data_IF_440917088752
#
_entry.id   IF_440917088752
#
_cell.length_a   1.000
_cell.length_b   1.000
_cell.length_c   1.000
_cell.angle_alpha   90.00
_cell.angle_beta   90.00
_cell.angle_gamma   90.00
#
_symmetry.space_group_name_H-M   'P 1'
#
loop_
_entity.id
_entity.type
_entity.pdbx_description
1 polymer ?
#
# COMPACT_ATOMS: atom_id res chain seq x y z
N UNK A 1 28.20 -0.30 -2.16
CA UNK A 1 27.85 0.09 -1.94
C UNK A 1 26.71 -0.10 -1.69
N UNK A 2 27.00 -0.06 -0.66
CA UNK A 2 26.27 0.24 -0.55
C UNK A 2 25.48 -0.20 0.17
N UNK A 3 24.90 -0.08 0.72
CA UNK A 3 24.32 -0.13 1.09
C UNK A 3 23.46 -0.70 1.43
N UNK A 4 23.43 -0.60 1.49
CA UNK A 4 22.36 -1.04 2.59
C UNK A 4 21.87 -0.75 3.31
N UNK A 5 21.31 -0.46 3.46
CA UNK A 5 20.47 -0.11 4.59
C UNK A 5 19.35 -0.72 4.68
N UNK A 6 20.06 -1.26 5.97
CA UNK A 6 19.57 -2.17 6.75
C UNK A 6 18.16 -1.78 7.56
N UNK A 7 17.83 -0.99 7.43
CA UNK A 7 16.63 -0.32 8.71
C UNK A 7 15.57 -0.66 7.04
N UNK A 8 15.55 -0.68 6.29
CA UNK A 8 14.56 -0.92 4.87
C UNK A 8 14.55 -2.20 4.46
N UNK A 9 13.94 -2.79 4.93
CA UNK A 9 13.60 -4.23 4.09
C UNK A 9 13.00 -3.85 2.92
N UNK A 10 13.87 -4.11 1.54
CA UNK A 10 13.23 -4.07 0.17
C UNK A 10 12.48 -4.82 -0.16
N UNK A 11 11.23 -5.72 1.08
CA UNK A 11 10.22 -6.39 0.98
C UNK A 11 9.39 -5.53 1.14
N UNK A 12 9.25 -4.81 2.49
CA UNK A 12 8.18 -4.14 3.12
C UNK A 12 7.91 -2.79 2.03
N UNK A 13 9.06 -2.24 1.34
CA UNK A 13 9.21 -1.19 0.64
C UNK A 13 8.69 -1.14 -0.62
N UNK A 14 8.78 -2.76 -1.16
CA UNK A 14 8.27 -3.33 -2.34
C UNK A 14 6.55 -3.77 -2.08
N UNK A 15 6.49 -3.95 -0.92
CA UNK A 15 4.64 -4.56 -0.46
C UNK A 15 4.08 -2.36 -0.56
N UNK A 16 4.37 -2.16 0.34
CA UNK A 16 4.11 -0.61 0.47
C UNK A 16 3.71 0.70 -1.32
N UNK A 17 5.29 -0.13 -2.08
CA UNK A 17 4.81 0.59 -3.25
C UNK A 17 3.16 -0.18 -3.83
N UNK A 18 3.58 -1.87 -3.67
CA UNK A 18 2.43 -2.26 -4.52
C UNK A 18 1.08 -1.80 -4.07
N UNK A 19 0.67 -1.75 -2.68
CA UNK A 19 -0.32 -0.94 -2.17
C UNK A 19 -0.64 0.32 -2.68
N UNK A 20 0.34 1.10 -2.96
CA UNK A 20 0.05 2.74 -3.23
C UNK A 20 -0.37 2.86 -4.69
N UNK A 21 0.43 1.66 -5.71
CA UNK A 21 0.18 1.90 -7.19
C UNK A 21 -1.03 1.41 -7.38
N UNK A 22 -1.76 0.01 -6.61
CA UNK A 22 -3.12 -0.45 -6.51
C UNK A 22 -4.35 0.59 -6.05
N UNK A 23 -4.14 1.15 -5.07
CA UNK A 23 -4.83 2.42 -4.57
C UNK A 23 -4.96 3.49 -6.22
N UNK A 24 -4.23 3.78 -6.80
CA UNK A 24 -3.36 4.76 -7.75
C UNK A 24 -4.41 4.20 -8.93
N UNK A 25 -4.45 2.79 -8.99
CA UNK A 25 -4.87 2.12 -10.37
C UNK A 25 -6.69 1.94 -10.19
N UNK A 26 -7.03 1.77 -8.73
CA UNK A 26 -8.20 1.93 -8.42
C UNK A 26 -9.02 3.21 -8.48
N UNK A 27 -8.47 4.32 -7.94
CA UNK A 27 -8.59 5.81 -8.15
C UNK A 27 -8.84 5.96 -9.89
N UNK A 28 -7.97 5.80 -10.38
CA UNK A 28 -8.03 6.03 -12.18
C UNK A 28 -8.71 5.19 -12.47
N UNK A 29 -9.53 4.26 -12.16
CA UNK A 29 -10.83 3.25 -13.03
C UNK A 29 -12.13 4.51 -12.32
N UNK A 30 -12.07 5.24 -11.60
CA UNK A 30 -13.22 5.59 -11.13
C UNK A 30 -13.90 4.98 -10.16
N UNK A 31 -13.27 4.15 -8.91
CA UNK A 31 -13.67 3.55 -7.85
C UNK A 31 -13.15 4.81 -6.58
N UNK A 32 -14.43 4.89 -5.73
CA UNK A 32 -14.86 5.80 -4.71
C UNK A 32 -13.58 5.25 -3.90
N UNK A 33 -12.96 6.08 -3.01
CA UNK A 33 -12.49 5.51 -2.02
C UNK A 33 -13.07 4.87 -0.68
N UNK A 34 -14.20 5.37 -0.97
CA UNK A 34 -15.19 4.33 0.46
C UNK A 34 -15.68 3.12 -0.49
N UNK A 35 -15.27 2.67 -1.57
CA UNK A 35 -15.38 1.60 -2.11
C UNK A 35 -14.24 0.79 -2.02
N UNK A 36 -12.98 0.99 -1.30
CA UNK A 36 -11.71 0.13 -1.72
C UNK A 36 -11.74 -0.20 -0.68
N UNK A 37 -11.50 -1.59 -0.83
CA UNK A 37 -11.04 -2.60 0.56
C UNK A 37 -10.18 -3.11 0.82
N UNK A 38 -9.63 -3.61 1.62
CA UNK A 38 -8.51 -4.29 2.03
C UNK A 38 -8.50 -5.51 0.83
N UNK A 39 -9.14 -6.82 0.66
CA UNK A 39 -9.30 -7.64 -0.20
C UNK A 39 -9.31 -6.67 -1.49
N UNK A 40 -9.52 -5.45 -2.00
CA UNK A 40 -9.64 -5.26 -3.70
C UNK A 40 -8.35 -4.42 -3.38
N UNK A 41 -7.68 -4.09 -2.15
CA UNK A 41 -6.48 -3.72 -2.79
C UNK A 41 -5.16 -4.34 -3.18
N UNK A 42 -5.14 -5.36 -2.09
CA UNK A 42 -4.22 -6.68 -1.99
C UNK A 42 -3.99 -7.47 -3.23
N UNK A 43 -5.32 -7.53 -3.68
CA UNK A 43 -5.89 -8.38 -4.95
C UNK A 43 -4.77 -7.64 -6.08
N UNK A 44 -5.15 -6.07 -6.34
CA UNK A 44 -4.69 -5.55 -7.29
C UNK A 44 -3.53 -5.32 -7.23
N UNK A 45 -2.84 -5.30 -5.98
CA UNK A 45 -1.43 -5.22 -5.52
C UNK A 45 -0.62 -6.52 -6.08
N UNK A 46 -0.88 -7.77 -5.88
CA UNK A 46 -0.86 -9.51 -5.65
C UNK A 46 -0.20 -9.46 -4.33
N UNK A 47 -0.58 -9.34 -3.68
CA UNK A 47 -0.58 -9.08 -2.21
C UNK A 47 -1.54 -9.78 -1.43
N UNK A 48 -1.10 -10.13 -0.09
CA UNK A 48 -2.05 -11.20 0.89
C UNK A 48 -2.67 -9.98 1.83
N UNK A 49 -3.89 -10.29 2.02
CA UNK A 49 -4.15 -9.22 3.30
C UNK A 49 -3.37 -9.25 4.76
N UNK A 50 -3.07 -10.53 5.09
CA UNK A 50 -1.78 -10.46 6.18
C UNK A 50 -0.96 -9.40 6.03
N UNK A 51 -0.44 -9.30 4.64
CA UNK A 51 0.92 -8.31 4.48
C UNK A 51 0.28 -6.59 4.42
N UNK A 52 -0.76 -6.64 4.12
CA UNK A 52 -1.69 -5.16 4.24
C UNK A 52 -1.45 -4.83 5.83
N UNK A 53 -2.07 -6.29 6.70
CA UNK A 53 -2.24 -6.03 7.98
C UNK A 53 -0.73 -5.32 8.89
N UNK A 54 0.31 -6.04 8.19
CA UNK A 54 1.67 -6.02 8.66
C UNK A 54 2.39 -4.67 8.51
N UNK A 55 1.57 -3.94 8.25
CA UNK A 55 1.65 -2.51 7.18
C UNK A 55 0.91 -0.97 8.18
N UNK A 56 -0.02 -2.15 7.99
CA UNK A 56 -1.24 -0.95 7.71
C UNK A 56 -2.40 -1.32 9.22
N UNK A 57 -3.38 -0.53 9.99
CA UNK A 57 -4.31 -1.53 10.82
C UNK A 57 -5.30 -1.54 9.90
N UNK A 58 -5.69 -0.25 8.98
CA UNK A 58 -7.32 -0.46 8.00
C UNK A 58 -7.18 0.19 6.91
N UNK A 59 -8.29 0.71 5.90
CA UNK A 59 -8.03 1.59 5.06
C UNK A 59 -7.89 2.63 5.17
N UNK A 60 -8.18 3.54 6.42
CA UNK A 60 -8.27 4.61 6.41
C UNK A 60 -6.68 5.34 7.14
N UNK A 61 -6.48 4.41 7.92
CA UNK A 61 -5.12 4.34 8.47
C UNK A 61 -3.60 4.53 6.78
N UNK A 62 -4.02 3.95 6.03
CA UNK A 62 -3.42 3.11 4.96
C UNK A 62 -3.51 4.58 4.17
N UNK A 63 -4.66 4.96 3.70
CA UNK A 63 -4.60 6.25 3.30
C UNK A 63 -3.99 7.75 4.26
N UNK A 64 -4.08 7.56 5.25
CA UNK A 64 -3.47 8.67 6.04
C UNK A 64 -1.97 8.52 5.25
N UNK A 65 -1.55 7.41 5.89
CA UNK A 65 0.18 7.50 5.43
C UNK A 65 0.40 8.09 4.20
N UNK A 66 -0.28 7.42 3.09
CA UNK A 66 0.07 7.33 1.22
C UNK A 66 -0.11 8.96 1.74
N UNK A 67 -0.90 9.64 2.08
CA UNK A 67 -1.09 11.43 2.21
C UNK A 67 0.34 11.92 2.68
N UNK A 68 0.47 11.42 4.28
CA UNK A 68 1.79 11.64 4.81
C UNK A 68 2.78 11.65 3.60
N UNK A 69 3.06 10.64 3.13
CA UNK A 69 4.06 10.19 2.37
C UNK A 69 4.41 11.21 1.37
N UNK A 70 3.33 11.94 0.65
CA UNK A 70 3.31 12.58 -0.33
C UNK A 70 3.89 14.12 -0.41
N UNK A 71 3.96 14.60 0.72
CA UNK A 71 4.77 16.12 1.28
C UNK A 71 6.06 15.57 0.94
#
# INVERSE_FOLDING_TARGET
MPQTDFKCDPRSLRSQASLRDALVQQLGAGEDLSRITVASLTDCAGLTRRTFYSHYKDIPDFIQQVEDAIM
#
